data_IF_996889952190
#
_entry.id   IF_996889952190
#
_cell.length_a   1.000
_cell.length_b   1.000
_cell.length_c   1.000
_cell.angle_alpha   90.00
_cell.angle_beta   90.00
_cell.angle_gamma   90.00
#
_symmetry.space_group_name_H-M   'P 1'
#
loop_
_entity.id
_entity.type
_entity.pdbx_description
1 polymer ?
#
# COMPACT_ATOMS: atom_id res chain seq x y z
N UNK A 1 14.21 -14.58 33.72
CA UNK A 1 14.08 -13.98 32.32
C UNK A 1 12.34 -15.36 31.71
N UNK A 2 11.54 -14.70 31.97
CA UNK A 2 10.85 -15.74 31.06
C UNK A 2 10.87 -16.31 29.48
N UNK A 3 11.15 -17.50 29.45
CA UNK A 3 11.70 -18.42 28.45
C UNK A 3 10.84 -17.77 27.16
N UNK A 4 11.05 -17.09 26.83
CA UNK A 4 10.23 -16.17 25.61
C UNK A 4 10.66 -16.39 24.32
N UNK A 5 9.69 -17.55 23.34
CA UNK A 5 10.18 -17.77 22.23
C UNK A 5 10.35 -17.42 21.23
N UNK A 6 10.73 -16.82 19.79
CA UNK A 6 10.24 -15.97 19.01
C UNK A 6 10.61 -17.42 17.61
N UNK A 7 9.95 -17.16 17.32
CA UNK A 7 10.04 -18.11 15.36
C UNK A 7 9.61 -17.13 14.32
N UNK A 8 11.27 -16.81 13.56
CA UNK A 8 11.27 -15.84 12.42
C UNK A 8 11.41 -16.85 11.09
N UNK A 9 10.06 -16.48 10.12
CA UNK A 9 9.93 -17.15 9.27
C UNK A 9 10.21 -16.20 7.73
N UNK A 10 11.35 -16.52 7.08
CA UNK A 10 11.69 -16.39 6.45
C UNK A 10 12.41 -16.86 4.99
N UNK A 11 12.49 -16.48 3.77
CA UNK A 11 12.89 -17.42 2.47
C UNK A 11 14.48 -17.19 2.20
N UNK A 12 15.31 -16.65 3.36
CA UNK A 12 17.01 -16.30 3.59
C UNK A 12 17.00 -15.69 4.70
N UNK A 13 18.14 -15.78 4.97
CA UNK A 13 18.90 -15.30 6.05
C UNK A 13 19.59 -13.78 5.78
N UNK A 14 19.41 -12.81 5.06
CA UNK A 14 20.19 -11.47 5.05
C UNK A 14 20.70 -10.74 5.79
N UNK A 15 21.70 -9.64 6.06
CA UNK A 15 22.36 -9.16 6.65
C UNK A 15 21.05 -8.58 7.65
N UNK A 16 20.14 -7.68 7.06
CA UNK A 16 19.42 -7.35 8.37
C UNK A 16 18.95 -7.80 9.33
N UNK A 17 17.61 -9.25 8.31
CA UNK A 17 17.72 -10.37 9.34
C UNK A 17 18.46 -11.04 10.15
N UNK A 18 19.79 -11.13 10.11
CA UNK A 18 21.01 -11.65 10.81
C UNK A 18 21.06 -10.81 12.16
N UNK A 19 20.67 -9.13 11.47
CA UNK A 19 20.81 -7.87 12.92
C UNK A 19 19.65 -8.06 13.48
N UNK A 20 18.47 -8.34 12.98
CA UNK A 20 17.41 -8.82 14.13
C UNK A 20 17.75 -9.85 15.45
N UNK A 21 18.38 -10.97 14.46
CA UNK A 21 18.16 -12.30 15.13
C UNK A 21 19.51 -12.03 16.02
N UNK A 22 20.67 -11.25 15.84
CA UNK A 22 21.39 -10.98 16.94
C UNK A 22 20.55 -9.55 18.08
N UNK A 23 20.18 -8.93 17.94
CA UNK A 23 19.36 -8.26 18.75
C UNK A 23 18.27 -8.50 19.18
N UNK A 24 17.34 -10.26 18.90
CA UNK A 24 16.36 -10.47 19.98
C UNK A 24 17.21 -11.42 20.61
N UNK A 25 17.99 -12.17 20.43
CA UNK A 25 18.64 -13.22 20.98
C UNK A 25 19.19 -12.68 22.32
N UNK A 26 19.39 -11.41 22.57
CA UNK A 26 20.02 -11.11 24.27
C UNK A 26 18.89 -10.93 24.81
N UNK A 27 17.55 -11.12 24.53
CA UNK A 27 15.98 -10.99 25.21
C UNK A 27 15.31 -12.24 25.23
N UNK A 28 15.82 -12.83 24.11
CA UNK A 28 14.44 -14.31 23.84
C UNK A 28 15.27 -15.27 23.04
N UNK A 29 14.70 -16.57 22.79
CA UNK A 29 15.37 -17.47 21.99
C UNK A 29 14.72 -17.10 21.01
N UNK A 30 15.26 -17.34 19.85
CA UNK A 30 15.20 -16.75 18.75
C UNK A 30 15.63 -17.75 17.40
N UNK A 31 14.38 -18.50 16.86
CA UNK A 31 14.39 -19.55 16.38
C UNK A 31 14.05 -19.48 14.65
N UNK A 32 15.20 -19.41 13.80
CA UNK A 32 14.96 -19.09 12.24
C UNK A 32 14.42 -20.01 11.42
N UNK A 33 13.22 -20.39 10.49
CA UNK A 33 13.15 -21.01 9.79
C UNK A 33 12.56 -20.56 8.66
N UNK A 34 12.50 -21.42 7.77
CA UNK A 34 12.11 -21.55 6.16
C UNK A 34 10.61 -21.43 6.05
N UNK A 35 10.01 -20.23 4.63
CA UNK A 35 8.95 -20.41 5.09
C UNK A 35 7.81 -20.89 4.31
N UNK A 36 8.09 -22.22 4.45
CA UNK A 36 7.32 -23.29 3.95
C UNK A 36 6.91 -24.59 5.57
N UNK A 37 8.16 -24.81 5.44
CA UNK A 37 8.21 -26.32 7.19
C UNK A 37 8.80 -25.65 8.29
N UNK A 38 7.08 -24.96 8.93
CA UNK A 38 7.02 -25.07 10.57
C UNK A 38 6.56 -25.19 11.23
N UNK A 39 6.69 -25.38 12.38
CA UNK A 39 5.64 -25.39 13.33
C UNK A 39 5.49 -24.08 14.56
N UNK A 40 3.99 -23.38 15.16
CA UNK A 40 4.05 -22.65 15.92
C UNK A 40 3.76 -22.84 17.53
N UNK A 41 3.91 -24.82 17.35
CA UNK A 41 3.47 -24.97 18.57
C UNK A 41 5.07 -24.39 19.82
N UNK A 42 4.47 -24.08 21.00
CA UNK A 42 5.78 -23.60 21.92
C UNK A 42 6.54 -22.37 21.62
N UNK A 43 5.77 -21.86 20.69
CA UNK A 43 6.21 -20.22 20.66
C UNK A 43 5.56 -18.95 21.24
N UNK A 44 5.66 -18.19 21.69
CA UNK A 44 4.93 -16.71 21.95
C UNK A 44 4.87 -15.92 20.74
N UNK A 45 6.13 -15.43 20.30
CA UNK A 45 5.99 -14.44 19.18
C UNK A 45 6.19 -15.61 17.63
N UNK A 46 5.54 -14.91 16.77
CA UNK A 46 5.89 -15.44 15.16
C UNK A 46 6.11 -13.84 14.27
N UNK A 47 7.35 -13.86 13.68
CA UNK A 47 7.69 -13.02 12.83
C UNK A 47 7.60 -13.43 11.43
N UNK A 48 6.43 -12.85 10.88
CA UNK A 48 6.33 -13.33 8.75
C UNK A 48 5.72 -12.13 8.62
N UNK A 49 5.41 -12.37 6.87
CA UNK A 49 4.48 -11.84 6.23
C UNK A 49 3.40 -12.61 5.86
N UNK A 50 3.21 -14.07 5.88
CA UNK A 50 1.71 -14.79 5.67
C UNK A 50 1.82 -15.39 6.63
N UNK A 51 0.74 -15.98 7.40
CA UNK A 51 0.08 -16.99 8.14
C UNK A 51 -1.06 -17.80 7.92
N UNK A 52 -1.18 -19.41 7.31
CA UNK A 52 -2.38 -19.89 6.94
C UNK A 52 -3.38 -20.23 8.20
N UNK A 53 -4.46 -20.54 8.10
CA UNK A 53 -5.19 -21.43 9.16
C UNK A 53 -4.30 -22.55 10.04
N UNK A 54 -4.17 -23.69 8.99
CA UNK A 54 -3.82 -24.83 9.32
C UNK A 54 -2.29 -24.63 10.15
N UNK A 55 -1.44 -23.13 10.12
CA UNK A 55 -0.43 -23.10 10.70
C UNK A 55 -0.62 -22.93 12.03
N UNK A 56 -1.92 -21.48 11.99
CA UNK A 56 -2.36 -21.11 13.30
C UNK A 56 -2.87 -21.96 14.44
N UNK A 57 -3.45 -23.15 13.90
CA UNK A 57 -4.13 -24.26 14.75
C UNK A 57 -3.05 -24.98 15.33
N UNK A 58 -1.77 -25.22 15.19
CA UNK A 58 -0.90 -25.68 15.77
C UNK A 58 0.26 -24.77 16.83
N UNK A 59 -0.54 -23.19 16.62
CA UNK A 59 -0.05 -22.37 17.92
C UNK A 59 -0.48 -22.59 19.38
N UNK A 60 -0.40 -23.08 20.41
CA UNK A 60 -0.79 -23.11 21.85
C UNK A 60 -0.21 -21.97 22.73
N UNK A 61 0.76 -21.29 22.54
CA UNK A 61 1.13 -20.03 23.22
C UNK A 61 1.22 -18.88 22.69
N UNK A 62 1.14 -18.77 21.34
CA UNK A 62 1.35 -17.68 20.55
C UNK A 62 0.43 -16.39 20.85
N UNK A 63 1.32 -15.53 21.55
CA UNK A 63 0.70 -14.04 21.79
C UNK A 63 0.32 -12.97 20.80
N UNK A 64 1.38 -12.92 20.45
CA UNK A 64 1.82 -11.87 18.90
C UNK A 64 2.60 -12.03 17.58
N UNK A 65 2.19 -11.51 16.77
CA UNK A 65 2.56 -11.67 15.37
C UNK A 65 2.77 -10.45 15.00
N UNK A 66 4.18 -10.38 14.40
CA UNK A 66 5.00 -9.36 13.67
C UNK A 66 5.18 -9.19 12.10
N UNK A 67 4.60 -8.82 11.51
CA UNK A 67 4.51 -8.63 9.94
C UNK A 67 4.95 -7.64 9.79
N UNK A 68 6.79 -8.36 9.04
CA UNK A 68 7.10 -6.87 8.35
C UNK A 68 6.93 -6.84 7.08
N UNK A 69 5.92 -6.08 7.27
CA UNK A 69 4.89 -5.51 5.66
C UNK A 69 3.81 -4.44 6.61
N UNK A 70 3.06 -3.77 5.46
CA UNK A 70 1.93 -2.88 5.52
C UNK A 70 0.61 -3.63 5.69
N UNK A 71 0.53 -4.39 4.80
CA UNK A 71 -0.72 -5.39 4.37
C UNK A 71 -0.68 -6.46 5.04
N UNK A 72 -1.93 -6.44 5.40
CA UNK A 72 -2.20 -7.70 6.57
C UNK A 72 -2.89 -9.26 6.19
N UNK A 73 -3.66 -8.96 4.59
CA UNK A 73 -4.60 -9.34 3.94
C UNK A 73 -4.00 -11.09 3.84
N UNK A 74 -2.89 -11.72 4.37
CA UNK A 74 -2.35 -12.67 4.18
C UNK A 74 -2.27 -13.50 5.40
N UNK A 75 -2.99 -13.16 6.52
CA UNK A 75 -3.39 -13.28 7.91
C UNK A 75 -4.92 -14.08 7.99
N UNK A 76 -4.92 -14.99 8.81
CA UNK A 76 -6.51 -15.47 8.99
C UNK A 76 -6.85 -14.68 10.28
N UNK A 77 -7.57 -13.14 9.91
CA UNK A 77 -7.87 -12.41 11.11
C UNK A 77 -8.77 -12.61 11.91
N UNK A 78 -9.72 -13.35 11.58
CA UNK A 78 -10.72 -13.86 11.72
C UNK A 78 -10.56 -15.19 13.13
N UNK A 79 -9.33 -15.68 12.99
CA UNK A 79 -8.96 -16.59 13.95
C UNK A 79 -8.34 -16.15 15.41
N UNK A 80 -7.05 -15.23 14.57
CA UNK A 80 -6.51 -14.67 15.37
C UNK A 80 -7.19 -13.94 16.60
N UNK A 81 -8.14 -13.23 15.70
CA UNK A 81 -9.10 -12.07 17.01
C UNK A 81 -9.44 -13.32 17.76
N UNK A 82 -10.29 -14.58 17.76
CA UNK A 82 -10.79 -15.62 18.26
C UNK A 82 -9.89 -16.39 19.38
N UNK A 83 -8.51 -15.85 18.88
CA UNK A 83 -7.29 -16.84 19.61
C UNK A 83 -6.85 -15.54 20.65
N UNK A 84 -7.26 -14.43 20.55
CA UNK A 84 -6.91 -13.16 21.41
C UNK A 84 -5.57 -12.76 21.23
N UNK A 85 -5.01 -13.37 19.99
CA UNK A 85 -3.52 -13.18 19.05
C UNK A 85 -3.34 -11.50 18.81
N UNK A 86 -2.59 -10.97 19.42
CA UNK A 86 -2.32 -9.49 18.91
C UNK A 86 -1.30 -9.88 17.60
N UNK A 87 -1.94 -8.63 16.12
CA UNK A 87 -1.20 -9.00 15.14
C UNK A 87 -0.93 -7.07 15.06
N UNK A 88 0.03 -7.09 14.39
CA UNK A 88 1.06 -5.79 14.47
C UNK A 88 2.17 -6.17 13.15
N UNK A 89 1.42 -4.76 12.16
CA UNK A 89 2.28 -4.49 11.44
C UNK A 89 3.55 -3.63 11.30
N UNK A 90 3.70 -3.17 10.18
CA UNK A 90 5.15 -2.06 9.84
C UNK A 90 4.88 -1.09 9.05
N UNK A 91 4.58 -0.22 9.04
CA UNK A 91 4.34 1.18 8.12
C UNK A 91 5.77 1.85 7.70
N UNK A 92 6.59 1.42 7.72
CA UNK A 92 8.14 1.67 7.53
C UNK A 92 8.63 2.65 6.48
N UNK A 93 7.94 1.84 5.36
CA UNK A 93 7.93 2.35 4.25
C UNK A 93 6.84 3.43 3.85
N UNK A 94 5.86 3.99 4.42
CA UNK A 94 4.66 5.14 3.85
C UNK A 94 5.02 6.38 3.65
N UNK A 95 6.36 7.12 3.81
CA UNK A 95 7.26 7.96 3.29
C UNK A 95 7.59 7.29 1.61
N UNK A 96 8.60 6.15 1.92
CA UNK A 96 8.69 6.33 0.13
C UNK A 96 7.29 5.96 -0.50
N UNK A 97 6.28 4.77 -0.62
CA UNK A 97 5.14 5.17 -1.18
C UNK A 97 4.61 6.19 -1.70
N UNK A 98 4.63 6.91 -0.24
CA UNK A 98 3.99 8.46 -0.57
C UNK A 98 4.78 8.95 -1.69
N UNK A 99 6.38 8.98 -2.11
CA UNK A 99 7.12 9.57 -2.48
C UNK A 99 6.70 9.00 -4.23
N UNK A 100 6.88 7.98 -3.98
CA UNK A 100 6.46 6.94 -5.49
C UNK A 100 4.60 7.27 -5.64
N UNK A 101 3.86 7.43 -5.27
CA UNK A 101 2.71 7.89 -5.28
C UNK A 101 2.33 9.28 -5.81
N UNK A 102 3.23 10.37 -5.40
CA UNK A 102 3.87 11.69 -6.01
C UNK A 102 4.42 11.55 -7.69
N UNK A 103 5.15 10.99 -7.42
CA UNK A 103 5.58 10.69 -8.87
C UNK A 103 5.30 10.49 -9.93
N UNK A 104 4.09 9.50 -9.73
CA UNK A 104 3.18 9.12 -10.28
C UNK A 104 2.10 10.17 -10.58
N UNK A 105 1.58 11.03 -9.79
CA UNK A 105 1.21 12.00 -10.13
C UNK A 105 1.59 13.08 -11.00
N UNK A 106 2.48 13.25 -10.60
CA UNK A 106 3.53 13.95 -11.78
C UNK A 106 3.78 13.96 -12.98
N UNK A 107 4.14 12.60 -13.32
CA UNK A 107 4.07 12.14 -14.23
C UNK A 107 3.23 11.84 -15.35
N UNK A 108 1.66 11.27 -14.33
CA UNK A 108 0.43 11.36 -15.11
C UNK A 108 0.06 12.79 -15.71
N UNK A 109 -0.25 13.41 -14.73
CA UNK A 109 -0.52 14.59 -15.24
C UNK A 109 -0.15 15.41 -15.79
N UNK A 110 1.28 15.54 -16.29
CA UNK A 110 2.19 16.24 -16.82
C UNK A 110 2.70 15.52 -18.22
N UNK A 111 1.84 14.16 -19.04
CA UNK A 111 2.10 13.50 -19.56
C UNK A 111 3.32 12.82 -19.89
N UNK A 112 4.16 12.79 -18.85
CA UNK A 112 6.29 12.38 -18.97
C UNK A 112 5.94 11.21 -20.06
N UNK A 113 4.87 9.73 -19.70
CA UNK A 113 5.10 8.69 -19.94
C UNK A 113 4.89 8.99 -21.61
N UNK A 114 3.73 9.41 -21.77
CA UNK A 114 3.71 9.80 -23.03
C UNK A 114 4.26 10.66 -24.26
N UNK A 115 5.10 11.49 -23.86
CA UNK A 115 6.11 12.36 -23.76
C UNK A 115 7.12 11.83 -24.66
N UNK A 116 7.39 10.40 -23.74
CA UNK A 116 8.76 9.54 -23.84
C UNK A 116 8.80 8.60 -24.95
N UNK A 117 6.98 8.15 -24.68
CA UNK A 117 6.94 7.07 -25.69
C UNK A 117 7.01 7.39 -27.01
N UNK A 118 6.25 8.48 -27.46
CA UNK A 118 6.35 9.40 -28.57
C UNK A 118 7.60 9.63 -29.10
N UNK A 119 8.43 10.02 -28.71
CA UNK A 119 10.10 10.33 -28.87
C UNK A 119 10.69 9.46 -29.53
N UNK A 120 10.75 8.13 -28.64
CA UNK A 120 11.08 6.65 -28.66
C UNK A 120 11.00 6.94 -30.10
N UNK A 121 9.72 6.82 -30.79
CA UNK A 121 9.73 6.57 -32.05
C UNK A 121 9.40 7.69 -33.33
N UNK A 122 10.36 9.48 -32.83
CA UNK A 122 10.61 10.28 -33.50
C UNK A 122 9.85 11.18 -33.47
N UNK A 123 8.59 11.12 -32.82
CA UNK A 123 7.56 11.97 -32.63
C UNK A 123 7.98 13.38 -31.44
N UNK A 124 7.98 14.14 -32.42
CA UNK A 124 8.33 15.37 -31.53
C UNK A 124 6.97 16.16 -30.66
N UNK A 125 6.00 16.34 -31.85
CA UNK A 125 4.74 16.86 -31.64
C UNK A 125 3.59 16.02 -32.17
N UNK A 126 2.48 15.48 -31.60
CA UNK A 126 1.61 15.07 -32.54
C UNK A 126 0.52 15.67 -33.18
N UNK A 127 0.11 17.03 -32.16
CA UNK A 127 -0.88 17.40 -32.18
C UNK A 127 -0.21 18.96 -31.60
N UNK A 128 -0.82 20.09 -32.05
CA UNK A 128 -0.76 21.78 -31.56
C UNK A 128 -1.71 22.03 -30.17
N UNK A 129 -2.28 20.80 -30.21
CA UNK A 129 -2.80 20.62 -28.42
C UNK A 129 -2.73 19.35 -27.59
N UNK A 130 -1.37 19.09 -27.35
CA UNK A 130 -0.71 18.65 -26.69
C UNK A 130 -0.12 18.85 -25.22
N UNK A 131 -1.23 19.33 -24.49
CA UNK A 131 -0.75 20.33 -23.44
C UNK A 131 -0.93 19.58 -22.44
N UNK A 132 -0.15 19.32 -21.32
CA UNK A 132 0.15 19.12 -19.71
C UNK A 132 -0.73 19.84 -18.90
N UNK A 133 -0.70 19.26 -17.84
CA UNK A 133 -1.73 20.06 -16.49
C UNK A 133 -0.47 19.79 -15.63
N UNK A 134 -0.44 21.23 -14.98
CA UNK A 134 0.19 21.41 -13.41
C UNK A 134 0.27 20.92 -12.34
N UNK A 135 0.57 20.12 -11.64
CA UNK A 135 -0.12 19.39 -10.53
C UNK A 135 -0.56 20.91 -9.15
N UNK A 136 0.70 22.00 -9.48
CA UNK A 136 0.29 22.90 -8.66
C UNK A 136 -0.75 23.96 -9.01
N UNK A 137 -1.73 23.56 -10.03
CA UNK A 137 -3.21 24.21 -9.94
C UNK A 137 -4.02 23.73 -9.78
N UNK A 138 -3.74 22.57 -8.96
CA UNK A 138 -4.88 21.20 -8.75
C UNK A 138 -5.21 21.10 -7.36
N UNK A 139 -6.58 20.46 -7.25
CA UNK A 139 -6.82 20.61 -5.74
C UNK A 139 -6.76 18.92 -5.64
N UNK A 140 -5.95 18.46 -5.21
CA UNK A 140 -5.46 17.03 -4.58
C UNK A 140 -6.62 16.22 -3.85
N UNK A 141 -7.45 14.97 -3.82
CA UNK A 141 -7.77 14.84 -2.81
C UNK A 141 -7.19 13.35 -2.29
N UNK A 142 -7.23 13.18 -1.23
CA UNK A 142 -6.77 12.15 -0.60
C UNK A 142 -7.44 10.71 0.13
N UNK A 143 -7.64 9.50 -0.84
CA UNK A 143 -8.60 8.99 -0.07
C UNK A 143 -7.95 7.52 0.48
N UNK A 144 -8.21 8.25 1.75
CA UNK A 144 -7.20 7.66 2.62
C UNK A 144 -6.32 8.88 4.03
N UNK A 145 -6.37 8.73 4.78
CA UNK A 145 -5.52 9.80 5.79
C UNK A 145 -4.73 9.16 6.73
N UNK A 146 -4.42 7.88 6.06
CA UNK A 146 -3.29 6.72 7.19
C UNK A 146 -2.00 7.26 6.83
N UNK A 147 -1.05 6.16 7.41
CA UNK A 147 0.22 6.82 7.43
C UNK A 147 0.43 7.46 5.77
N UNK A 148 0.12 6.58 4.52
CA UNK A 148 0.93 6.51 3.76
C UNK A 148 -0.08 8.26 3.35
N UNK A 149 -1.21 8.21 3.33
CA UNK A 149 -1.61 9.84 2.74
C UNK A 149 -1.45 10.56 3.92
N UNK A 150 -0.86 10.60 5.18
CA UNK A 150 -0.28 11.63 5.76
C UNK A 150 1.08 12.17 5.35
N UNK A 151 1.70 11.37 4.96
CA UNK A 151 3.34 11.84 4.53
C UNK A 151 2.93 12.22 2.88
N UNK A 152 1.87 11.74 2.16
CA UNK A 152 1.63 12.08 0.68
C UNK A 152 1.06 13.71 0.82
N UNK A 153 0.30 14.27 2.23
CA UNK A 153 -0.16 15.53 2.24
C UNK A 153 1.16 16.29 2.76
N UNK A 154 1.92 15.68 3.71
CA UNK A 154 3.05 16.34 3.87
C UNK A 154 3.82 16.60 2.41
N UNK A 155 3.79 16.16 1.87
CA UNK A 155 4.63 16.22 0.37
C UNK A 155 3.90 17.34 -0.48
N UNK A 156 2.82 17.28 -0.39
CA UNK A 156 1.79 18.34 -1.26
C UNK A 156 1.60 19.76 -0.61
N UNK A 157 1.29 20.02 0.87
CA UNK A 157 1.61 20.58 1.78
C UNK A 157 3.04 21.92 1.06
N UNK A 158 4.11 21.10 1.33
CA UNK A 158 4.96 21.26 1.44
C UNK A 158 5.76 22.49 0.08
N UNK A 159 4.62 21.45 -1.58
CA UNK A 159 4.73 22.26 -2.86
C UNK A 159 3.63 23.35 -2.99
N UNK A 160 2.78 23.97 -1.73
CA UNK A 160 1.79 24.55 -1.41
C UNK A 160 0.70 24.04 -2.55
N UNK A 161 -0.05 23.02 -2.72
CA UNK A 161 -0.57 21.99 -3.27
C UNK A 161 -2.04 22.12 -2.53
N UNK A 162 -2.68 22.23 -2.47
CA UNK A 162 -4.22 22.69 -2.27
C UNK A 162 -4.66 20.87 -1.95
N UNK A 163 -5.12 20.25 -0.54
CA UNK A 163 -5.29 18.98 -0.68
C UNK A 163 -6.64 18.81 0.51
N UNK A 164 -7.67 18.04 -0.39
CA UNK A 164 -8.47 17.31 0.42
C UNK A 164 -8.84 16.30 1.18
N UNK A 165 -9.50 15.84 2.40
CA UNK A 165 -9.94 14.50 2.46
C UNK A 165 -11.05 14.65 3.22
N UNK A 166 -11.59 13.14 3.50
CA UNK A 166 -13.03 12.84 3.87
C UNK A 166 -12.70 12.75 6.04
N UNK A 167 -13.77 13.66 6.18
CA UNK A 167 -13.51 13.65 7.67
C UNK A 167 -14.01 12.55 8.08
N UNK A 168 -13.22 12.50 8.76
CA UNK A 168 -13.32 10.67 9.93
C UNK A 168 -13.17 11.28 11.14
N UNK A 169 -13.27 12.15 11.74
CA UNK A 169 -13.14 12.72 13.55
C UNK A 169 -12.28 12.69 14.14
N UNK A 170 -11.31 12.84 13.07
CA UNK A 170 -9.65 13.19 13.40
C UNK A 170 -9.22 14.65 14.03
N UNK A 171 -7.84 15.09 14.26
CA UNK A 171 -7.71 16.52 13.96
C UNK A 171 -6.65 16.28 12.89
N UNK A 172 -6.80 17.02 12.00
CA UNK A 172 -6.27 17.05 10.73
C UNK A 172 -6.00 18.66 10.46
N UNK A 173 -4.34 19.23 10.11
CA UNK A 173 -3.38 20.07 9.91
C UNK A 173 -3.96 20.76 8.16
N UNK A 174 -4.39 21.61 8.09
CA UNK A 174 -3.76 22.34 6.76
C UNK A 174 -3.82 21.31 5.52
N UNK A 175 -5.26 20.98 5.31
CA UNK A 175 -6.31 20.36 4.79
C UNK A 175 -7.76 20.32 4.54
N UNK A 176 -8.44 20.77 3.99
CA UNK A 176 -9.23 20.81 3.47
C UNK A 176 -10.58 19.88 3.49
N UNK A 177 -11.20 19.49 5.00
CA UNK A 177 -12.11 18.43 4.97
C UNK A 177 -13.73 18.65 4.33
N UNK A 178 -13.96 17.57 3.64
CA UNK A 178 -15.53 16.70 3.12
C UNK A 178 -15.74 15.67 3.76
N UNK A 179 -17.21 15.99 3.85
CA UNK A 179 -18.44 14.99 4.11
C UNK A 179 -18.36 13.87 3.90
N UNK A 180 -18.22 13.88 2.28
CA UNK A 180 -18.15 12.34 1.56
C UNK A 180 -17.03 11.70 0.76
N UNK A 181 -17.75 10.54 0.42
CA UNK A 181 -16.19 10.13 -1.12
C UNK A 181 -17.05 10.64 -2.31
N UNK A 182 -18.17 10.94 -2.52
CA UNK A 182 -18.72 12.08 -3.82
C UNK A 182 -18.30 13.31 -3.65
N UNK A 183 -18.50 13.60 -2.13
CA UNK A 183 -18.06 15.32 -2.40
C UNK A 183 -16.48 15.23 -2.07
N UNK A 184 -15.62 14.62 -2.05
CA UNK A 184 -14.16 14.25 -2.46
C UNK A 184 -13.42 14.12 -3.87
N UNK A 185 -14.45 13.26 -4.35
CA UNK A 185 -14.47 13.05 -6.34
C UNK A 185 -14.76 14.59 -6.42
N UNK A 186 -15.76 14.95 -6.18
CA UNK A 186 -16.65 16.20 -7.13
C UNK A 186 -15.55 17.67 -6.85
N UNK A 187 -15.25 17.51 -6.17
CA UNK A 187 -14.09 18.49 -5.57
C UNK A 187 -12.70 18.50 -5.76
N UNK A 188 -12.33 17.50 -6.23
CA UNK A 188 -10.52 17.32 -6.17
C UNK A 188 -10.47 17.12 -7.74
N UNK A 189 -8.95 17.27 -8.16
CA UNK A 189 -8.61 17.38 -9.85
C UNK A 189 -8.09 15.79 -9.89
N UNK A 190 -7.08 15.77 -8.95
CA UNK A 190 -6.83 14.14 -8.67
C UNK A 190 -7.20 13.86 -7.89
N UNK A 191 -7.50 12.19 -7.71
CA UNK A 191 -7.32 11.71 -6.50
C UNK A 191 -5.99 10.52 -6.31
N UNK A 192 -5.59 10.88 -5.33
CA UNK A 192 -4.72 9.64 -4.82
C UNK A 192 -5.19 8.46 -3.47
N UNK A 193 -5.32 7.52 -3.88
CA UNK A 193 -5.93 6.53 -3.11
C UNK A 193 -5.15 5.73 -2.41
N UNK A 194 -4.87 5.56 -1.20
CA UNK A 194 -3.99 4.73 -0.47
C UNK A 194 -4.64 3.83 0.72
N UNK A 195 -5.81 3.42 0.77
CA UNK A 195 -7.17 3.05 1.60
C UNK A 195 -6.70 1.48 1.32
N UNK A 196 -7.12 0.67 2.13
CA UNK A 196 -6.97 -1.28 2.40
C UNK A 196 -7.97 -1.37 1.48
N UNK A 197 -8.31 -2.73 1.19
CA UNK A 197 -8.90 -3.77 1.32
C UNK A 197 -9.84 -4.28 2.40
N UNK A 198 -10.91 -3.54 2.30
CA UNK A 198 -12.45 -3.78 3.07
C UNK A 198 -13.76 -4.22 2.61
N UNK A 199 -14.91 -4.02 3.13
CA UNK A 199 -16.15 -4.37 2.27
C UNK A 199 -16.40 -3.08 1.88
N UNK A 200 -15.73 -1.73 2.49
CA UNK A 200 -16.69 -0.57 2.28
C UNK A 200 -15.81 -0.52 1.20
N UNK A 201 -14.47 -0.70 0.98
CA UNK A 201 -13.86 0.52 -0.28
C UNK A 201 -13.45 -0.55 -1.27
N UNK A 202 -14.34 -1.71 -1.41
CA UNK A 202 -14.48 -2.31 -2.41
C UNK A 202 -15.26 -2.09 -3.68
N UNK A 203 -14.79 -2.29 -4.76
CA UNK A 203 -15.83 -1.48 -5.97
C UNK A 203 -15.80 0.14 -5.63
N UNK A 204 -15.06 1.05 -4.87
CA UNK A 204 -15.62 1.99 -4.79
C UNK A 204 -16.20 2.76 -5.77
N UNK A 205 -14.74 2.84 -6.77
CA UNK A 205 -14.65 3.19 -8.28
C UNK A 205 -15.47 2.71 -8.98
N UNK A 206 -16.39 2.93 -9.12
CA UNK A 206 -17.62 1.81 -9.84
C UNK A 206 -17.56 2.92 -11.30
N UNK A 207 -18.87 2.79 -11.96
CA UNK A 207 -19.01 2.89 -13.48
C UNK A 207 -19.73 4.74 -12.96
N UNK A 208 -20.45 4.90 -11.62
CA UNK A 208 -21.14 6.21 -11.49
C UNK A 208 -20.20 7.33 -10.92
N UNK A 209 -18.96 6.72 -10.08
CA UNK A 209 -17.70 7.71 -9.63
C UNK A 209 -17.28 7.80 -10.79
N UNK A 210 -16.75 7.14 -11.39
CA UNK A 210 -15.89 7.89 -12.69
C UNK A 210 -16.84 8.35 -13.23
N UNK A 211 -17.70 8.60 -13.94
CA UNK A 211 -18.80 9.59 -14.43
C UNK A 211 -18.68 10.83 -13.82
N UNK A 212 -18.83 10.69 -13.02
CA UNK A 212 -18.30 12.48 -12.06
C UNK A 212 -17.01 12.50 -12.08
N UNK A 213 -15.99 11.94 -12.50
CA UNK A 213 -14.56 12.16 -12.63
C UNK A 213 -14.02 12.56 -13.88
N UNK A 214 -14.95 13.71 -15.02
CA UNK A 214 -15.06 13.84 -16.17
C UNK A 214 -13.10 14.87 -16.17
N UNK A 215 -12.95 14.58 -16.93
CA UNK A 215 -11.39 15.14 -17.33
C UNK A 215 -10.50 15.24 -16.22
N UNK A 216 -10.77 14.43 -14.84
CA UNK A 216 -9.91 13.96 -13.84
C UNK A 216 -9.17 12.79 -13.89
N UNK A 217 -8.13 12.84 -12.87
CA UNK A 217 -7.36 11.98 -12.83
C UNK A 217 -6.88 11.04 -11.31
N UNK A 218 -6.70 9.80 -11.48
CA UNK A 218 -6.69 8.94 -10.29
C UNK A 218 -5.52 7.96 -10.52
N UNK A 219 -4.65 8.47 -9.22
CA UNK A 219 -3.64 7.19 -8.65
C UNK A 219 -3.48 6.29 -7.35
N UNK A 220 -3.59 5.13 -7.60
CA UNK A 220 -3.86 3.87 -6.78
C UNK A 220 -2.43 2.72 -6.83
N UNK A 221 -2.09 3.55 -5.26
CA UNK A 221 -1.27 2.67 -4.95
C UNK A 221 -1.71 2.26 -3.53
N UNK A 222 -3.03 2.00 -3.13
CA UNK A 222 -4.21 1.30 -2.30
C UNK A 222 -3.83 0.00 -2.82
N UNK A 223 -4.98 -0.39 -2.69
CA UNK A 223 -5.50 -2.17 -3.47
C UNK A 223 -6.47 -1.71 -4.76
N UNK A 224 -6.16 -3.06 -5.09
CA UNK A 224 -6.94 -3.14 -6.66
C UNK A 224 -7.85 -3.44 -6.69
N UNK A 225 -8.88 -4.21 -5.80
CA UNK A 225 -9.99 -4.17 -5.54
C UNK A 225 -10.99 -2.65 -5.11
N UNK A 226 -10.23 -1.66 -4.71
CA UNK A 226 -11.13 -0.29 -4.93
C UNK A 226 -11.78 0.28 -6.23
N UNK A 227 -10.95 -0.10 -7.21
CA UNK A 227 -11.42 0.31 -8.77
C UNK A 227 -11.72 -1.01 -9.16
N UNK A 228 -13.04 -0.77 -10.30
CA UNK A 228 -13.62 -1.66 -11.15
C UNK A 228 -13.01 -1.66 -12.13
N UNK A 229 -12.12 -2.65 -12.46
CA UNK A 229 -11.08 -2.22 -13.97
C UNK A 229 -11.79 -2.41 -14.87
N UNK A 230 -13.29 -2.77 -15.33
CA UNK A 230 -13.98 -2.63 -16.57
C UNK A 230 -14.23 -0.95 -16.80
N UNK A 231 -14.90 -0.51 -15.10
CA UNK A 231 -15.09 1.06 -15.38
C UNK A 231 -14.09 1.82 -16.04
N UNK A 232 -12.94 1.31 -15.34
CA UNK A 232 -11.99 2.28 -15.59
C UNK A 232 -11.46 1.86 -16.85
N UNK A 233 -11.46 1.15 -17.40
CA UNK A 233 -11.35 0.52 -18.80
C UNK A 233 -11.89 1.51 -19.99
N UNK A 234 -12.93 1.57 -19.37
CA UNK A 234 -14.20 2.32 -20.55
C UNK A 234 -13.74 3.43 -20.42
N UNK A 235 -13.98 4.09 -19.19
CA UNK A 235 -13.57 5.58 -18.96
C UNK A 235 -12.62 6.34 -19.60
N UNK A 236 -11.42 5.31 -19.64
CA UNK A 236 -10.16 5.64 -20.13
C UNK A 236 -10.37 5.66 -21.62
N UNK A 237 -10.74 4.67 -22.45
CA UNK A 237 -11.01 4.39 -23.54
C UNK A 237 -11.91 5.65 -24.05
N UNK A 238 -12.70 6.20 -24.02
CA UNK A 238 -13.69 6.86 -24.24
C UNK A 238 -12.88 8.34 -24.04
N UNK A 239 -12.27 8.87 -22.81
CA UNK A 239 -11.45 9.88 -22.58
C UNK A 239 -12.56 10.67 -21.54
N UNK A 240 -13.40 9.92 -20.93
CA UNK A 240 -14.02 10.29 -19.60
C UNK A 240 -13.33 11.17 -18.76
N UNK A 241 -12.24 10.22 -18.01
CA UNK A 241 -11.65 10.62 -16.92
C UNK A 241 -10.43 10.85 -18.01
N UNK A 242 -9.26 11.82 -17.41
CA UNK A 242 -8.21 12.49 -17.84
C UNK A 242 -6.87 11.46 -17.66
N UNK A 243 -7.15 10.54 -17.28
CA UNK A 243 -6.05 9.18 -17.02
C UNK A 243 -5.72 8.64 -15.35
N UNK A 244 -4.82 7.39 -15.67
CA UNK A 244 -4.42 6.80 -13.79
C UNK A 244 -3.38 6.45 -14.40
N UNK A 245 -2.93 6.55 -13.00
CA UNK A 245 -1.62 5.62 -12.63
C UNK A 245 -2.02 4.39 -11.28
N UNK A 246 -1.82 2.99 -12.20
CA UNK A 246 -2.23 2.38 -11.01
C UNK A 246 -1.03 1.15 -10.95
N UNK A 247 -1.13 1.15 -9.38
CA UNK A 247 0.59 0.54 -8.97
C UNK A 247 -0.52 -0.91 -8.38
N UNK A 248 -1.29 -1.34 -8.08
CA UNK A 248 -1.85 -2.29 -7.59
C UNK A 248 -3.00 -2.57 -8.70
N UNK A 249 -2.70 -4.35 -8.94
CA UNK A 249 -3.49 -4.97 -10.01
C UNK A 249 -4.11 -6.44 -9.10
N UNK A 250 -5.28 -6.57 -10.12
CA UNK A 250 -5.67 -8.14 -9.44
C UNK A 250 -5.23 -9.42 -9.87
N UNK A 251 -4.32 -9.02 -11.17
CA UNK A 251 -3.56 -10.12 -11.32
C UNK A 251 -2.08 -10.28 -11.30
N UNK A 252 -1.73 -11.10 -10.62
CA UNK A 252 0.11 -10.80 -10.37
C UNK A 252 0.70 -12.37 -10.88
N UNK A 253 1.78 -12.29 -11.27
CA UNK A 253 2.72 -13.65 -11.68
C UNK A 253 2.95 -14.17 -10.64
N UNK A 254 2.56 -15.82 -10.56
CA UNK A 254 2.95 -17.13 -9.78
C UNK A 254 4.52 -16.70 -9.31
N UNK A 255 5.24 -16.33 -10.56
CA UNK A 255 6.53 -16.80 -10.11
C UNK A 255 7.77 -15.57 -11.18
N UNK A 256 8.66 -15.20 -10.82
CA UNK A 256 9.57 -14.19 -11.73
C UNK A 256 9.66 -14.36 -13.29
N UNK A 257 9.16 -15.58 -13.55
CA UNK A 257 9.82 -16.08 -14.70
C UNK A 257 8.38 -15.85 -15.91
N UNK A 258 7.37 -15.44 -15.16
CA UNK A 258 5.71 -15.98 -15.63
C UNK A 258 5.51 -14.32 -16.07
N UNK A 259 5.25 -14.16 -17.29
CA UNK A 259 5.09 -13.10 -17.86
C UNK A 259 3.51 -12.73 -18.28
N UNK A 260 2.67 -12.11 -17.37
CA UNK A 260 1.91 -12.12 -17.08
C UNK A 260 1.09 -10.62 -17.14
N UNK A 261 -0.45 -10.51 -18.47
CA UNK A 261 -0.51 -8.87 -18.05
C UNK A 261 -1.52 -8.79 -16.66
N UNK A 262 -1.78 -6.92 -16.31
CA UNK A 262 -2.00 -7.00 -14.89
C UNK A 262 -3.58 -7.18 -14.70
N UNK A 263 -4.42 -6.98 -16.25
CA UNK A 263 -5.56 -7.39 -16.21
C UNK A 263 -6.01 -7.83 -17.56
N UNK A 264 -7.28 -8.67 -17.17
CA UNK A 264 -8.09 -8.75 -18.39
C UNK A 264 -8.46 -7.91 -19.56
N UNK A 265 -7.98 -6.59 -19.41
CA UNK A 265 -8.36 -5.39 -20.36
C UNK A 265 -7.05 -4.73 -20.90
N UNK A 266 -7.03 -4.56 -22.26
CA UNK A 266 -5.86 -3.97 -22.75
C UNK A 266 -5.58 -3.33 -22.17
N UNK A 267 -5.26 -2.39 -21.29
CA UNK A 267 -4.70 -0.73 -20.69
C UNK A 267 -3.67 -0.40 -21.22
N UNK A 268 -2.60 -1.91 -21.44
CA UNK A 268 -1.13 -1.04 -22.44
C UNK A 268 -1.38 -0.82 -23.63
N UNK A 269 -2.34 -0.75 -24.43
CA UNK A 269 -2.52 0.03 -25.62
C UNK A 269 -3.51 1.19 -25.56
N UNK A 270 -3.28 2.06 -23.79
CA UNK A 270 -3.91 3.57 -23.73
C UNK A 270 -2.50 3.86 -23.31
N UNK A 271 -3.02 5.56 -23.78
CA UNK A 271 -1.97 6.59 -23.82
C UNK A 271 -2.08 7.34 -22.26
N UNK A 272 -3.44 7.73 -21.81
CA UNK A 272 -3.61 8.33 -20.84
C UNK A 272 -3.68 7.40 -19.63
N UNK A 273 -2.42 6.13 -19.12
CA UNK A 273 -2.46 5.42 -17.94
C UNK A 273 -1.11 5.16 -17.79
N UNK A 274 -0.50 5.10 -16.50
CA UNK A 274 0.37 4.83 -16.27
C UNK A 274 0.38 2.98 -15.32
N UNK A 275 0.88 2.10 -15.84
CA UNK A 275 1.31 0.80 -15.44
C UNK A 275 2.38 0.51 -14.91
N UNK A 276 2.09 0.60 -13.08
CA UNK A 276 3.26 -0.22 -12.14
C UNK A 276 3.30 -1.21 -11.78
N UNK A 277 4.28 -2.27 -11.41
CA UNK A 277 3.85 -3.58 -11.00
C UNK A 277 3.94 -3.80 -9.49
N UNK A 278 3.25 -2.83 -8.92
CA UNK A 278 3.36 -2.81 -7.32
C UNK A 278 4.57 -2.62 -7.07
N UNK A 279 5.12 -1.63 -7.22
CA UNK A 279 6.60 -0.82 -7.30
C UNK A 279 6.92 -0.03 -6.14
N UNK A 280 5.70 0.41 -5.36
CA UNK A 280 5.72 1.94 -4.73
C UNK A 280 6.45 1.53 -3.54
N UNK A 281 7.01 0.53 -3.10
CA UNK A 281 7.22 -0.03 -2.18
C UNK A 281 9.10 -0.71 -2.46
N UNK A 282 9.02 -0.58 -3.94
CA UNK A 282 10.53 -1.72 -3.78
C UNK A 282 11.82 -0.23 -4.45
N UNK A 283 12.04 0.15 -3.60
CA UNK A 283 13.31 0.91 -3.23
C UNK A 283 14.78 0.35 -2.85
N UNK A 284 15.67 0.31 -3.11
CA UNK A 284 16.96 0.17 -2.76
C UNK A 284 16.73 0.06 -1.31
N UNK A 285 17.16 -0.87 -0.53
CA UNK A 285 17.16 -1.50 1.23
C UNK A 285 15.62 -0.69 1.41
N UNK A 286 15.07 -1.33 0.81
CA UNK A 286 13.45 -0.80 1.29
C UNK A 286 13.21 -2.51 2.48
N UNK A 287 13.45 -3.28 2.73
CA UNK A 287 13.71 -4.08 3.40
C UNK A 287 14.24 -4.08 4.54
N UNK A 288 15.01 -3.31 4.76
CA UNK A 288 16.02 -3.44 6.24
C UNK A 288 15.43 -2.77 6.78
N UNK A 289 14.26 -1.44 6.45
CA UNK A 289 13.66 -0.65 7.51
C UNK A 289 12.20 -1.72 7.65
N UNK A 290 11.39 -2.13 7.02
CA UNK A 290 10.93 -3.15 7.84
C UNK A 290 10.94 -3.88 8.81
N UNK A 291 12.53 -4.56 8.69
CA UNK A 291 13.14 -5.44 9.30
C UNK A 291 13.45 -4.54 10.76
N UNK A 292 14.07 -3.72 10.63
CA UNK A 292 14.30 -2.45 11.92
C UNK A 292 13.22 -2.31 12.41
N UNK A 293 12.15 -1.61 12.08
CA UNK A 293 10.86 -1.46 12.97
C UNK A 293 10.09 -2.29 13.69
N UNK A 294 10.02 -3.42 12.80
CA UNK A 294 9.60 -4.45 13.61
C UNK A 294 10.53 -5.19 14.67
N UNK A 295 12.11 -5.25 14.80
CA UNK A 295 12.82 -5.33 15.48
C UNK A 295 12.25 -4.52 16.61
N UNK A 296 12.72 -3.43 16.66
CA UNK A 296 12.29 -1.86 17.88
C UNK A 296 11.08 -1.98 18.27
N UNK A 297 10.05 -2.62 17.57
CA UNK A 297 8.63 -2.68 17.88
C UNK A 297 8.67 -4.03 18.76
N UNK A 298 9.36 -5.08 18.94
CA UNK A 298 9.51 -6.60 19.89
C UNK A 298 10.86 -6.02 20.82
N UNK A 299 11.25 -5.20 20.84
CA UNK A 299 12.19 -4.92 21.44
C UNK A 299 11.42 -3.96 22.73
N UNK A 300 10.63 -2.92 22.27
CA UNK A 300 9.49 -2.63 23.17
C UNK A 300 8.68 -3.18 23.52
N UNK A 301 8.12 -3.93 23.70
CA UNK A 301 7.20 -5.52 23.86
C UNK A 301 7.96 -6.11 25.08
N UNK A 302 9.05 -6.16 24.59
CA UNK A 302 10.37 -7.09 25.73
C UNK A 302 10.48 -6.59 26.88
N UNK A 303 10.88 -5.38 26.97
CA UNK A 303 11.76 -4.24 27.81
C UNK A 303 10.75 -3.55 28.36
N UNK A 304 9.55 -3.25 27.85
CA UNK A 304 8.66 -2.22 28.76
C UNK A 304 7.32 -2.68 28.12
N UNK A 305 7.07 -4.02 27.64
CA UNK A 305 5.53 -4.39 27.74
C UNK A 305 4.51 -3.35 26.58
N UNK A 306 5.16 -2.57 25.66
CA UNK A 306 4.48 -1.47 24.83
C UNK A 306 4.65 -1.73 23.38
N UNK A 307 3.87 -1.83 22.85
CA UNK A 307 3.62 -2.07 21.13
C UNK A 307 3.08 -1.30 20.48
N UNK A 308 3.30 -0.65 19.43
CA UNK A 308 2.95 0.14 18.18
C UNK A 308 2.22 -0.39 16.82
N UNK A 309 1.40 -0.01 16.09
CA UNK A 309 0.86 -0.39 15.05
C UNK A 309 0.41 -1.88 15.14
N UNK A 310 -0.63 -1.78 16.16
CA UNK A 310 -1.50 -2.66 16.15
C UNK A 310 -2.88 -2.99 15.58
N UNK A 311 -3.27 -3.70 15.13
CA UNK A 311 -4.32 -3.81 13.75
C UNK A 311 -5.55 -3.98 14.50
N UNK A 312 -6.22 -3.60 13.58
CA UNK A 312 -7.60 -3.45 14.20
C UNK A 312 -8.41 -4.38 13.29
N UNK A 313 -9.06 -5.35 14.24
CA UNK A 313 -9.54 -7.08 13.52
C UNK A 313 -10.88 -6.46 12.83
N UNK A 314 -11.66 -5.34 13.96
CA UNK A 314 -12.90 -4.64 13.41
C UNK A 314 -12.71 -4.01 12.10
N UNK A 315 -11.37 -3.33 11.87
CA UNK A 315 -11.58 -2.58 10.24
C UNK A 315 -10.95 -3.67 9.38
N UNK A 316 -9.68 -4.33 9.69
CA UNK A 316 -9.03 -5.45 9.36
C UNK A 316 -8.02 -4.70 8.69
N UNK A 317 -7.34 -3.77 9.26
CA UNK A 317 -6.12 -3.04 9.02
C UNK A 317 -5.81 -2.59 10.32
#
# INVERSE_FOLDING_TARGET
MSDIKILLSISGLDSSFSKMVEILSQYATVDVVDLSNYSLAGYDIFIGKKLSKEKLLEADKLKYIFAYKTGVDDFPLAELEKMGVVLINSHADSRIIAEYAFGLSVALVNRINEFDLNLRQGIWYDNENMYWKSIFSMKVGLLGYGHIGKEVHEILKRNNIETLTIDRGHKYENITLVSSFEELVKNSDLIICSVPKTAETNNLFNEEIFKMMNGKFIVNVGRSNVINQQALYECLLNGTIGGAAIDTWEEKPKDKNTKLMPSNYAFHYLHNIILSPHAAMRVENGHERYVMDVTNNIVGLLLRNEVYNVVSYKKGY
#
